data_IF_157854250418
#
_entry.id   IF_157854250418
#
_cell.length_a   1.000
_cell.length_b   1.000
_cell.length_c   1.000
_cell.angle_alpha   90.00
_cell.angle_beta   90.00
_cell.angle_gamma   90.00
#
_symmetry.space_group_name_H-M   'P 1'
#
loop_
_entity.id
_entity.type
_entity.pdbx_description
1 polymer ?
#
# COMPACT_ATOMS: atom_id res chain seq x y z
N UNK A 1 -22.76 -70.92 -37.73
CA UNK A 1 -23.62 -69.63 -36.42
C UNK A 1 -23.43 -68.70 -37.33
N UNK A 2 -24.80 -67.64 -37.19
CA UNK A 2 -25.35 -66.90 -38.21
C UNK A 2 -24.92 -65.51 -38.13
N UNK A 3 -24.47 -64.66 -39.74
CA UNK A 3 -24.75 -63.79 -39.88
C UNK A 3 -25.14 -62.28 -38.80
N UNK A 4 -26.27 -62.75 -38.23
CA UNK A 4 -27.35 -62.13 -37.41
C UNK A 4 -26.19 -61.99 -36.02
N UNK A 5 -25.38 -63.01 -35.60
CA UNK A 5 -25.22 -62.81 -34.20
C UNK A 5 -23.85 -61.78 -34.60
N UNK A 6 -23.21 -61.80 -35.50
CA UNK A 6 -21.80 -60.83 -35.83
C UNK A 6 -22.24 -59.71 -36.13
N UNK A 7 -23.48 -59.17 -36.35
CA UNK A 7 -24.05 -57.44 -36.65
C UNK A 7 -24.48 -57.36 -35.17
N UNK A 8 -24.81 -58.38 -34.35
CA UNK A 8 -25.34 -57.63 -32.72
C UNK A 8 -23.86 -57.62 -32.39
N UNK A 9 -22.73 -58.26 -32.18
CA UNK A 9 -21.78 -58.21 -31.24
C UNK A 9 -20.80 -57.33 -32.16
N UNK A 10 -21.14 -56.90 -33.30
CA UNK A 10 -20.54 -55.11 -33.48
C UNK A 10 -20.78 -53.76 -33.44
N UNK A 11 -22.15 -54.04 -33.32
CA UNK A 11 -23.39 -53.19 -32.44
C UNK A 11 -22.92 -52.79 -30.84
N UNK A 12 -22.63 -53.96 -30.14
CA UNK A 12 -22.85 -53.50 -28.75
C UNK A 12 -21.12 -53.25 -29.01
N UNK A 13 -19.93 -53.70 -29.50
CA UNK A 13 -19.35 -52.78 -29.54
C UNK A 13 -18.51 -51.45 -30.37
N UNK A 14 -18.91 -50.99 -30.96
CA UNK A 14 -19.53 -49.69 -31.51
C UNK A 14 -20.33 -49.11 -30.16
N UNK A 15 -21.56 -49.31 -29.78
CA UNK A 15 -22.06 -48.49 -28.21
C UNK A 15 -21.03 -48.17 -27.01
N UNK A 16 -20.01 -49.29 -26.85
CA UNK A 16 -19.11 -49.35 -25.86
C UNK A 16 -18.13 -48.13 -26.46
N UNK A 17 -17.39 -48.19 -27.45
CA UNK A 17 -16.50 -47.22 -28.28
C UNK A 17 -17.07 -45.57 -28.25
N UNK A 18 -18.24 -45.43 -28.47
CA UNK A 18 -19.05 -44.43 -28.16
C UNK A 18 -18.71 -43.95 -27.33
N UNK A 19 -19.47 -44.80 -26.02
CA UNK A 19 -19.67 -44.26 -24.77
C UNK A 19 -17.94 -43.77 -24.05
N UNK A 20 -16.92 -44.68 -24.62
CA UNK A 20 -15.66 -44.45 -24.20
C UNK A 20 -14.95 -43.12 -24.54
N UNK A 21 -15.23 -42.64 -25.61
CA UNK A 21 -15.08 -41.28 -26.48
C UNK A 21 -15.46 -40.22 -25.31
N UNK A 22 -17.32 -40.42 -25.61
CA UNK A 22 -18.00 -39.62 -24.72
C UNK A 22 -17.58 -39.55 -23.38
N UNK A 23 -17.12 -40.00 -22.58
CA UNK A 23 -16.41 -39.73 -21.12
C UNK A 23 -15.06 -39.05 -21.05
N UNK A 24 -14.42 -39.74 -22.36
CA UNK A 24 -13.00 -38.96 -22.57
C UNK A 24 -13.32 -37.76 -22.13
N UNK A 25 -13.86 -37.02 -23.85
CA UNK A 25 -14.48 -35.65 -24.12
C UNK A 25 -14.94 -34.84 -22.47
N UNK A 26 -15.89 -35.42 -22.09
CA UNK A 26 -16.54 -34.56 -20.56
C UNK A 26 -15.27 -34.78 -20.10
N UNK A 27 -14.49 -35.68 -19.57
CA UNK A 27 -13.37 -35.41 -18.85
C UNK A 27 -11.98 -33.99 -19.22
N UNK A 28 -11.94 -34.17 -20.66
CA UNK A 28 -11.20 -32.89 -21.08
C UNK A 28 -11.74 -31.68 -20.65
N UNK A 29 -13.63 -31.58 -21.13
CA UNK A 29 -13.73 -30.23 -20.71
C UNK A 29 -13.87 -29.89 -18.93
N UNK A 30 -14.33 -30.75 -18.51
CA UNK A 30 -14.14 -30.51 -16.90
C UNK A 30 -12.80 -30.36 -16.30
N UNK A 31 -11.54 -30.95 -16.83
CA UNK A 31 -10.42 -30.40 -16.74
C UNK A 31 -9.67 -29.27 -17.24
N UNK A 32 -10.37 -28.84 -18.25
CA UNK A 32 -9.90 -27.23 -18.92
C UNK A 32 -10.69 -26.29 -18.12
N UNK A 33 -12.34 -26.73 -17.01
CA UNK A 33 -12.93 -25.90 -16.46
C UNK A 33 -12.61 -25.71 -14.96
N UNK A 34 -11.63 -26.19 -14.48
CA UNK A 34 -10.78 -26.04 -13.34
C UNK A 34 -10.53 -24.65 -13.15
N UNK A 35 -10.71 -24.00 -11.86
CA UNK A 35 -9.88 -22.43 -11.91
C UNK A 35 -8.42 -22.42 -11.76
N UNK A 36 -7.94 -21.71 -12.81
CA UNK A 36 -6.60 -21.50 -12.60
C UNK A 36 -6.13 -20.84 -10.92
N UNK A 37 -4.61 -21.69 -10.90
CA UNK A 37 -4.31 -20.40 -9.68
C UNK A 37 -4.28 -18.82 -10.35
N UNK A 38 -4.91 -17.92 -9.22
CA UNK A 38 -4.80 -16.38 -9.85
C UNK A 38 -3.32 -16.33 -9.07
N UNK A 39 -2.66 -15.99 -9.56
CA UNK A 39 -1.17 -15.35 -8.36
C UNK A 39 -1.81 -14.21 -7.86
N UNK A 40 -2.05 -13.85 -6.55
CA UNK A 40 -1.65 -12.81 -6.30
C UNK A 40 -0.93 -11.97 -6.70
N UNK A 41 -0.75 -10.10 -6.99
CA UNK A 41 0.11 -9.46 -7.04
C UNK A 41 1.03 -9.55 -5.85
N UNK A 42 2.39 -9.63 -6.15
CA UNK A 42 3.79 -9.59 -5.42
C UNK A 42 3.35 -8.71 -4.22
N UNK A 43 3.72 -9.07 -3.17
CA UNK A 43 3.05 -7.76 -1.84
C UNK A 43 4.23 -6.50 -1.84
N UNK A 44 3.39 -5.76 -1.97
CA UNK A 44 4.09 -4.58 -1.40
C UNK A 44 5.08 -4.58 -0.40
N UNK A 45 6.55 -4.44 -0.41
CA UNK A 45 7.36 -4.57 0.82
C UNK A 45 8.06 -3.49 1.03
N UNK A 46 7.19 -2.51 1.81
CA UNK A 46 8.11 -1.37 2.11
C UNK A 46 8.79 -1.36 3.21
N UNK A 47 9.81 -1.77 2.96
CA UNK A 47 10.55 -1.67 4.37
C UNK A 47 10.83 -0.76 4.91
N UNK A 48 10.68 -0.36 5.95
CA UNK A 48 10.99 1.54 6.77
C UNK A 48 12.12 0.75 7.59
N UNK A 49 13.32 0.64 6.47
CA UNK A 49 14.51 0.20 6.79
C UNK A 49 15.24 0.99 8.24
N UNK A 50 14.82 1.37 9.19
CA UNK A 50 15.58 2.19 10.07
C UNK A 50 14.53 2.90 11.37
N UNK A 51 13.79 2.47 12.43
CA UNK A 51 12.76 2.99 13.33
C UNK A 51 11.83 3.18 12.72
N UNK A 52 11.14 2.44 11.88
CA UNK A 52 9.54 2.94 11.29
C UNK A 52 8.87 2.60 12.32
N UNK A 53 8.15 3.21 12.78
CA UNK A 53 7.20 2.82 14.25
C UNK A 53 8.00 3.81 15.45
N UNK A 54 8.70 4.39 15.13
CA UNK A 54 9.55 5.12 16.53
C UNK A 54 8.82 6.56 16.15
N UNK A 55 7.51 6.87 17.08
CA UNK A 55 7.39 7.76 17.20
C UNK A 55 8.47 8.97 17.60
N UNK A 56 8.28 10.07 16.90
CA UNK A 56 9.34 11.26 16.79
C UNK A 56 8.64 12.09 17.77
N UNK A 57 9.70 12.14 18.70
CA UNK A 57 9.54 13.45 19.99
C UNK A 57 10.30 14.82 19.24
N UNK A 58 9.86 15.77 18.89
CA UNK A 58 10.15 16.94 18.73
C UNK A 58 9.29 18.09 19.76
N UNK A 59 10.38 18.67 20.38
CA UNK A 59 9.80 19.28 21.93
C UNK A 59 10.59 21.04 21.43
N UNK A 60 10.50 21.87 21.96
CA UNK A 60 10.88 23.21 22.44
C UNK A 60 11.22 23.93 21.17
N UNK A 61 10.66 23.44 20.06
CA UNK A 61 11.07 24.38 19.00
C UNK A 61 10.28 26.14 19.20
N UNK A 62 11.09 27.02 18.94
CA UNK A 62 10.98 28.02 18.66
C UNK A 62 10.84 29.25 17.59
N UNK A 63 10.80 30.19 17.85
CA UNK A 63 10.89 31.08 16.56
C UNK A 63 12.02 31.16 15.56
N UNK A 64 11.99 30.89 14.69
CA UNK A 64 13.44 30.97 13.99
C UNK A 64 14.02 29.71 13.41
N UNK A 65 13.75 28.52 14.49
CA UNK A 65 13.78 27.29 14.83
C UNK A 65 13.81 26.39 12.82
N UNK A 66 14.51 25.79 12.89
CA UNK A 66 14.58 24.98 11.81
C UNK A 66 14.92 23.65 11.80
N UNK A 67 14.62 22.49 10.94
CA UNK A 67 15.17 20.70 11.36
C UNK A 67 15.48 20.30 10.28
N UNK A 68 15.51 19.38 10.19
CA UNK A 68 15.44 18.08 9.60
C UNK A 68 15.39 16.76 10.09
N UNK A 69 14.52 16.14 9.69
CA UNK A 69 14.50 14.00 10.15
C UNK A 69 14.77 13.46 8.70
N UNK A 70 15.57 12.68 8.63
CA UNK A 70 15.97 11.86 7.63
C UNK A 70 15.66 10.25 7.76
N UNK A 71 14.90 9.68 6.88
CA UNK A 71 14.42 8.49 6.95
C UNK A 71 14.94 7.63 6.03
N UNK A 72 15.17 6.32 5.53
CA UNK A 72 15.28 5.44 5.03
C UNK A 72 13.79 4.72 4.44
N UNK A 73 13.61 5.13 3.60
CA UNK A 73 12.13 3.64 2.91
C UNK A 73 12.76 2.89 1.71
N UNK A 74 13.05 2.11 2.04
CA UNK A 74 13.23 1.29 1.03
C UNK A 74 11.97 -0.11 0.45
N UNK A 75 11.58 0.46 -1.39
CA UNK A 75 11.02 -0.52 -1.51
C UNK A 75 11.06 -1.89 -2.41
N UNK A 76 10.74 -2.91 -1.70
CA UNK A 76 11.54 -4.04 -1.80
C UNK A 76 10.84 -5.15 -2.87
N UNK A 77 9.36 -5.00 -3.27
CA UNK A 77 8.70 -5.34 -4.08
C UNK A 77 9.10 -4.75 -5.72
N UNK A 78 8.37 -4.75 -6.44
CA UNK A 78 8.25 -5.08 -8.20
C UNK A 78 6.91 -3.50 -8.34
N UNK A 79 6.22 -3.15 -7.39
CA UNK A 79 4.97 -2.53 -7.33
C UNK A 79 5.35 -1.20 -6.47
N UNK A 80 4.74 0.17 -7.39
CA UNK A 80 4.54 1.22 -6.50
C UNK A 80 3.93 1.11 -5.30
N UNK A 81 4.34 2.10 -4.26
CA UNK A 81 3.88 1.66 -2.57
C UNK A 81 3.09 2.97 -2.22
N UNK A 82 2.48 3.20 -1.20
CA UNK A 82 2.26 4.63 -0.60
C UNK A 82 2.27 4.24 0.80
N UNK A 83 3.00 5.16 1.51
CA UNK A 83 3.44 5.75 2.87
C UNK A 83 2.63 7.00 2.97
N UNK A 84 1.87 6.26 4.68
CA UNK A 84 1.62 7.56 5.29
C UNK A 84 2.15 8.31 6.45
N UNK A 85 2.43 9.72 6.28
CA UNK A 85 2.84 10.35 7.57
C UNK A 85 1.76 11.45 8.23
N UNK A 86 1.48 11.01 9.56
CA UNK A 86 0.85 11.37 10.75
C UNK A 86 1.62 11.96 11.56
N UNK A 87 0.91 13.38 11.77
CA UNK A 87 1.52 14.26 13.24
C UNK A 87 0.47 14.84 14.26
N UNK A 88 0.77 14.00 15.14
CA UNK A 88 -0.19 13.96 16.41
C UNK A 88 0.38 14.58 17.69
N UNK A 89 -0.38 14.75 18.73
CA UNK A 89 0.00 15.10 20.11
C UNK A 89 0.59 16.50 19.87
N UNK A 90 0.15 17.47 19.44
CA UNK A 90 0.96 18.76 19.14
C UNK A 90 0.24 19.58 20.33
N UNK A 91 1.15 19.93 20.97
CA UNK A 91 1.27 21.13 22.33
C UNK A 91 1.82 22.18 21.69
N UNK A 92 0.95 23.26 21.71
CA UNK A 92 1.44 24.46 21.42
C UNK A 92 0.94 25.50 22.73
N UNK A 93 2.10 25.77 23.15
CA UNK A 93 2.14 26.73 24.38
C UNK A 93 3.08 28.08 24.64
N UNK A 94 3.02 28.77 24.90
CA UNK A 94 3.35 30.48 25.17
C UNK A 94 4.61 30.27 26.35
N UNK A 95 5.28 30.73 25.68
CA UNK A 95 7.26 30.61 26.07
C UNK A 95 7.24 31.39 26.99
N UNK A 96 8.45 31.76 27.60
CA UNK A 96 9.12 32.91 28.32
C UNK A 96 8.96 34.17 27.55
N UNK A 97 8.30 35.11 27.59
CA UNK A 97 8.10 36.44 27.00
C UNK A 97 9.43 36.94 27.81
N UNK A 98 10.55 37.12 26.89
CA UNK A 98 11.56 38.31 27.57
C UNK A 98 11.02 39.64 26.82
N UNK A 99 10.20 39.72 26.09
CA UNK A 99 9.74 41.50 25.58
C UNK A 99 8.77 41.83 25.98
N UNK A 100 8.78 43.14 26.27
CA UNK A 100 7.85 43.12 27.97
C UNK A 100 6.59 43.72 27.12
N UNK A 101 6.08 44.10 25.77
CA UNK A 101 5.14 44.06 24.91
C UNK A 101 4.92 44.14 22.91
N UNK A 102 4.02 43.36 22.91
CA UNK A 102 3.82 43.43 21.27
C UNK A 102 3.31 42.46 20.67
N UNK A 103 3.16 41.17 21.38
CA UNK A 103 2.13 39.98 21.13
C UNK A 103 1.53 39.63 21.68
N UNK A 104 0.64 38.74 21.59
CA UNK A 104 -0.23 37.65 22.37
C UNK A 104 0.39 37.04 22.95
N UNK A 105 0.02 36.78 24.50
CA UNK A 105 0.54 35.92 25.42
C UNK A 105 -0.23 35.13 26.14
N UNK A 106 -1.34 34.68 25.92
CA UNK A 106 -2.52 33.98 26.57
C UNK A 106 -2.00 32.50 25.44
N UNK A 107 -2.29 31.63 26.35
CA UNK A 107 -2.56 30.60 25.82
C UNK A 107 -3.89 30.35 24.79
N UNK A 108 -3.63 29.19 24.38
CA UNK A 108 -2.49 28.18 23.31
C UNK A 108 -1.23 29.38 22.93
N UNK A 109 0.30 28.81 22.50
CA UNK A 109 0.60 29.54 21.78
C UNK A 109 0.26 29.57 20.49
N UNK A 110 0.96 30.49 19.36
CA UNK A 110 0.63 30.78 18.34
C UNK A 110 1.45 29.79 17.07
N UNK A 111 2.74 29.52 17.48
CA UNK A 111 4.09 28.84 17.14
C UNK A 111 3.60 28.29 15.57
N UNK A 112 2.66 27.45 15.91
CA UNK A 112 2.14 26.18 14.98
C UNK A 112 1.16 26.82 14.07
N UNK A 113 0.61 27.94 13.76
CA UNK A 113 0.21 28.31 12.40
C UNK A 113 1.04 29.00 11.53
N UNK A 114 2.45 29.00 11.91
CA UNK A 114 3.61 29.75 11.29
C UNK A 114 4.82 28.60 10.86
N UNK A 115 4.53 27.56 11.62
CA UNK A 115 5.37 26.54 11.62
C UNK A 115 5.06 25.42 9.66
N UNK A 116 5.89 25.71 9.25
CA UNK A 116 6.62 25.23 7.19
C UNK A 116 6.93 24.22 7.90
N UNK A 117 6.22 22.73 7.00
CA UNK A 117 6.88 21.37 6.92
C UNK A 117 6.78 21.19 5.43
N UNK A 118 8.14 20.47 4.87
CA UNK A 118 8.39 19.94 4.01
C UNK A 118 8.88 18.49 3.43
N UNK A 119 8.44 17.88 2.53
CA UNK A 119 8.81 16.56 2.35
C UNK A 119 9.70 16.86 0.98
N UNK A 120 10.86 15.53 1.57
CA UNK A 120 11.70 15.69 0.01
C UNK A 120 12.43 14.24 0.11
N UNK A 121 12.92 14.05 -1.45
CA UNK A 121 13.25 12.62 -1.37
C UNK A 121 14.56 12.23 -2.34
N UNK A 122 15.44 11.54 -1.78
CA UNK A 122 16.97 11.67 -2.18
C UNK A 122 16.88 10.07 -3.00
N UNK A 123 17.02 9.80 -3.98
CA UNK A 123 17.26 10.35 -5.30
C UNK A 123 15.67 11.82 -5.57
N UNK A 124 15.55 12.83 -5.93
CA UNK A 124 14.55 13.53 -6.07
C UNK A 124 13.46 12.89 -7.09
N UNK A 125 12.30 13.61 -6.79
CA UNK A 125 11.16 13.15 -7.64
C UNK A 125 10.73 11.53 -6.84
N UNK A 126 10.90 11.10 -5.97
CA UNK A 126 10.45 9.94 -6.20
C UNK A 126 9.59 9.76 -5.08
N UNK A 127 8.98 10.77 -4.75
CA UNK A 127 7.82 11.11 -3.89
C UNK A 127 6.78 11.87 -5.10
N UNK A 128 5.52 11.37 -4.05
CA UNK A 128 4.29 12.00 -4.85
C UNK A 128 3.31 12.28 -3.39
N UNK A 129 2.81 13.57 -3.83
CA UNK A 129 1.79 13.48 -2.43
C UNK A 129 0.57 14.71 -2.80
N UNK A 130 -0.46 14.67 -2.59
CA UNK A 130 -1.85 15.27 -2.74
C UNK A 130 -1.54 16.91 -2.38
N UNK A 131 -0.29 16.87 -1.00
CA UNK A 131 -0.30 18.02 -0.48
C UNK A 131 0.49 19.27 -1.06
N UNK A 132 -0.27 20.36 -1.20
CA UNK A 132 0.98 21.56 -1.75
C UNK A 132 2.30 21.81 -0.59
N UNK A 133 3.39 21.38 -0.91
CA UNK A 133 4.06 22.00 0.07
C UNK A 133 5.10 22.85 -0.42
N UNK A 134 5.90 23.81 0.90
CA UNK A 134 5.67 23.68 2.12
C UNK A 134 4.34 23.55 2.84
N UNK A 135 3.87 23.23 3.72
CA UNK A 135 2.27 23.31 3.86
C UNK A 135 2.69 23.53 5.74
N UNK A 136 1.64 24.15 6.37
CA UNK A 136 1.21 24.07 7.70
C UNK A 136 0.67 22.72 8.28
N UNK A 137 1.17 22.72 9.73
CA UNK A 137 0.36 21.49 10.41
C UNK A 137 -1.09 21.41 10.24
N UNK A 138 -1.86 22.36 10.00
CA UNK A 138 -2.93 22.10 9.61
C UNK A 138 -3.39 21.65 8.74
N UNK A 139 -2.84 21.59 7.90
CA UNK A 139 -3.13 21.25 6.21
C UNK A 139 -2.41 19.61 5.86
N UNK A 140 -2.07 19.11 7.24
CA UNK A 140 -1.38 17.18 7.18
C UNK A 140 -3.17 16.84 7.85
N UNK A 141 -2.93 15.60 7.15
CA UNK A 141 -4.58 14.76 7.34
C UNK A 141 -4.38 14.24 8.98
#
# INVERSE_FOLDING_TARGET
MSKLKKTIRNWITAKRTARFFLAVIIGLVLAGSLPAPVHAADPVDLMLGGEGATSWNIENIMPCDSGVKTITLHNAGTEDGFVTIWVSDIVSSEGANPESETGDTSEPGELIDYLLFNLSSIPSNRLSTSLSLPTTLDNFP
#
